data_IF_733385225080
#
_entry.id   IF_733385225080
#
_cell.length_a   1.000
_cell.length_b   1.000
_cell.length_c   1.000
_cell.angle_alpha   90.00
_cell.angle_beta   90.00
_cell.angle_gamma   90.00
#
_symmetry.space_group_name_H-M   'P 1'
#
loop_
_entity.id
_entity.type
_entity.pdbx_description
1 polymer ?
#
# COMPACT_ATOMS: atom_id res chain seq x y z
N UNK A 1 37.03 -43.79 -36.65
CA UNK A 1 37.56 -43.83 -35.56
C UNK A 1 36.94 -42.55 -34.68
N UNK A 2 35.58 -43.43 -34.16
CA UNK A 2 34.66 -42.81 -33.45
C UNK A 2 35.28 -42.85 -31.43
N UNK A 3 35.31 -41.83 -30.96
CA UNK A 3 35.35 -41.44 -29.62
C UNK A 3 34.71 -41.89 -28.88
N UNK A 4 33.99 -42.58 -27.93
CA UNK A 4 32.73 -42.54 -27.14
C UNK A 4 32.64 -41.95 -26.79
N UNK A 5 31.07 -41.47 -26.32
CA UNK A 5 31.04 -39.99 -25.44
C UNK A 5 30.30 -40.98 -24.17
N UNK A 6 31.09 -40.21 -22.99
CA UNK A 6 30.52 -40.67 -21.53
C UNK A 6 29.65 -39.65 -21.18
N UNK A 7 28.64 -40.23 -21.42
CA UNK A 7 27.59 -39.78 -20.59
C UNK A 7 27.56 -39.42 -18.97
N UNK A 8 28.12 -38.28 -19.03
CA UNK A 8 27.75 -37.55 -17.39
C UNK A 8 26.57 -37.87 -16.39
N UNK A 9 25.84 -39.22 -16.27
CA UNK A 9 24.19 -38.70 -15.76
C UNK A 9 24.95 -37.53 -13.93
N UNK A 10 24.41 -37.13 -13.98
CA UNK A 10 24.23 -35.85 -12.53
C UNK A 10 22.70 -36.49 -12.07
N UNK A 11 23.17 -37.57 -10.98
CA UNK A 11 22.08 -37.59 -10.47
C UNK A 11 22.35 -36.75 -8.85
N UNK A 12 21.70 -35.57 -9.17
CA UNK A 12 21.32 -34.93 -7.61
C UNK A 12 20.40 -35.75 -6.99
N UNK A 13 20.93 -36.70 -6.14
CA UNK A 13 20.51 -36.88 -4.59
C UNK A 13 20.08 -35.76 -3.85
N UNK A 14 18.75 -35.23 -3.50
CA UNK A 14 17.64 -34.92 -2.66
C UNK A 14 17.49 -35.35 -1.72
N UNK A 15 18.48 -35.34 -0.91
CA UNK A 15 18.20 -35.93 1.17
C UNK A 15 17.29 -35.16 1.41
N UNK A 16 16.57 -34.64 0.94
CA UNK A 16 14.64 -33.72 1.79
C UNK A 16 14.92 -34.83 2.61
N UNK A 17 14.72 -34.47 3.88
CA UNK A 17 14.49 -34.97 5.31
C UNK A 17 14.71 -33.56 5.70
N UNK A 18 13.30 -33.60 5.49
CA UNK A 18 12.77 -31.52 6.50
C UNK A 18 12.34 -32.38 6.94
N UNK A 19 12.75 -32.11 8.49
CA UNK A 19 12.70 -32.28 9.89
C UNK A 19 11.51 -31.34 9.88
N UNK A 20 10.56 -31.98 9.67
CA UNK A 20 9.19 -31.44 10.17
C UNK A 20 9.19 -31.39 11.46
N UNK A 21 9.73 -30.46 12.31
CA UNK A 21 9.17 -30.48 14.07
C UNK A 21 7.92 -31.39 14.25
N UNK A 22 7.14 -32.59 14.64
CA UNK A 22 6.30 -33.88 15.00
C UNK A 22 6.15 -33.25 16.37
N UNK A 23 4.76 -32.05 16.51
CA UNK A 23 4.33 -30.93 17.63
C UNK A 23 3.99 -29.71 17.20
N UNK A 24 3.08 -29.36 17.72
CA UNK A 24 3.09 -27.55 17.85
C UNK A 24 4.41 -27.27 18.54
N UNK A 25 4.57 -26.19 17.45
CA UNK A 25 5.91 -25.12 18.45
C UNK A 25 5.48 -24.56 19.75
N UNK A 26 6.34 -24.69 20.10
CA UNK A 26 5.86 -24.18 21.69
C UNK A 26 5.41 -22.23 21.45
N UNK A 27 4.42 -21.80 21.86
CA UNK A 27 3.94 -20.43 21.85
C UNK A 27 4.70 -19.78 22.64
N UNK A 28 5.37 -18.18 22.09
CA UNK A 28 6.10 -17.52 22.66
C UNK A 28 5.43 -16.12 23.09
N UNK A 29 5.78 -15.47 23.88
CA UNK A 29 5.00 -14.66 24.37
C UNK A 29 5.22 -13.24 23.86
N UNK A 30 4.45 -12.79 23.36
CA UNK A 30 4.89 -11.40 22.44
C UNK A 30 3.82 -10.32 22.91
N UNK A 31 4.38 -8.75 23.41
CA UNK A 31 3.66 -7.69 23.85
C UNK A 31 3.70 -6.75 22.78
N UNK A 32 2.99 -6.59 22.36
CA UNK A 32 2.30 -5.00 21.66
C UNK A 32 1.57 -4.17 22.13
N UNK A 33 2.08 -2.53 21.49
CA UNK A 33 1.32 -1.47 21.91
C UNK A 33 0.79 -1.61 20.41
N UNK A 34 -0.77 -2.21 20.47
CA UNK A 34 -1.38 -1.75 18.89
C UNK A 34 -2.60 -0.58 19.21
N UNK A 35 -2.17 0.32 18.28
CA UNK A 35 -3.43 1.31 18.24
C UNK A 35 -3.71 2.12 19.52
N UNK A 36 -2.17 2.55 20.66
CA UNK A 36 -2.16 2.76 21.64
C UNK A 36 -2.52 2.10 22.42
N UNK A 37 -3.16 0.30 22.41
CA UNK A 37 -3.76 -0.26 23.64
C UNK A 37 -2.64 -1.59 23.92
N UNK A 38 -2.39 -1.99 24.61
CA UNK A 38 -1.05 -2.98 24.76
C UNK A 38 -2.30 -4.17 24.50
N UNK A 39 -1.84 -5.47 24.15
CA UNK A 39 -2.20 -6.64 23.79
C UNK A 39 -0.69 -7.58 24.00
N UNK A 40 -1.18 -8.46 24.85
CA UNK A 40 -0.25 -9.80 25.35
C UNK A 40 -0.92 -10.73 25.01
N UNK A 41 0.07 -11.36 23.86
CA UNK A 41 -0.18 -12.57 23.30
C UNK A 41 0.83 -13.73 23.17
N UNK A 42 -0.01 -15.10 23.27
CA UNK A 42 1.07 -16.08 23.20
C UNK A 42 1.30 -17.24 21.54
N UNK A 43 1.85 -16.52 20.95
CA UNK A 43 1.87 -16.83 19.29
C UNK A 43 2.90 -18.01 19.14
N UNK A 44 2.77 -18.65 17.97
CA UNK A 44 3.26 -19.35 17.50
C UNK A 44 4.78 -19.02 16.74
N UNK A 45 5.61 -19.19 16.90
CA UNK A 45 7.37 -18.60 16.05
C UNK A 45 6.89 -18.45 14.52
N UNK A 46 6.09 -18.78 14.00
CA UNK A 46 6.02 -18.60 12.59
C UNK A 46 4.70 -17.38 12.49
N UNK A 47 3.87 -17.19 13.39
CA UNK A 47 2.88 -16.37 13.68
C UNK A 47 3.23 -14.87 12.70
N UNK A 48 2.19 -14.58 12.13
CA UNK A 48 2.50 -13.31 11.12
C UNK A 48 2.21 -11.96 11.71
N UNK A 49 2.22 -10.74 11.55
CA UNK A 49 2.05 -9.86 12.32
C UNK A 49 0.44 -9.68 11.90
N UNK A 50 0.41 -9.75 10.27
CA UNK A 50 -1.11 -9.99 9.86
C UNK A 50 -2.09 -10.80 10.55
N UNK A 51 -1.90 -11.66 10.86
CA UNK A 51 -2.40 -12.77 11.05
C UNK A 51 -2.68 -12.56 12.72
N UNK A 52 -1.92 -12.02 13.35
CA UNK A 52 -2.14 -10.84 15.03
C UNK A 52 -2.96 -10.54 14.71
N UNK A 53 -3.15 -9.04 13.80
CA UNK A 53 -3.98 -8.20 13.77
C UNK A 53 -5.46 -8.56 13.52
N UNK A 54 -5.57 -9.58 12.78
CA UNK A 54 -6.91 -9.64 12.13
C UNK A 54 -7.77 -10.44 12.82
N UNK A 55 -7.36 -11.55 13.05
CA UNK A 55 -7.54 -13.04 14.05
C UNK A 55 -7.72 -12.55 15.42
N UNK A 56 -6.65 -12.95 16.06
CA UNK A 56 -6.35 -12.57 17.31
C UNK A 56 -6.73 -11.17 18.31
N UNK A 57 -6.53 -10.23 16.91
CA UNK A 57 -6.82 -8.70 17.71
C UNK A 57 -8.02 -8.03 17.10
N UNK A 58 -9.09 -9.47 15.89
CA UNK A 58 -9.96 -8.61 15.13
C UNK A 58 -9.68 -7.01 14.61
N UNK A 59 -8.58 -6.73 14.27
CA UNK A 59 -8.34 -5.51 13.31
C UNK A 59 -8.27 -5.87 12.21
N UNK A 60 -9.83 -5.59 11.45
CA UNK A 60 -9.75 -6.66 10.20
C UNK A 60 -9.55 -5.36 8.85
N UNK A 61 -9.17 -4.35 9.16
CA UNK A 61 -8.76 -2.74 8.42
C UNK A 61 -7.37 -3.21 7.67
N UNK A 62 -6.24 -4.04 8.56
CA UNK A 62 -5.37 -4.26 7.45
C UNK A 62 -5.69 -5.36 6.85
N UNK A 63 -5.23 -5.78 5.34
CA UNK A 63 -5.88 -6.63 4.17
C UNK A 63 -4.80 -7.50 3.85
N UNK A 64 -5.61 -8.86 4.05
CA UNK A 64 -4.87 -9.47 3.39
C UNK A 64 -4.87 -9.98 1.66
N UNK A 65 -4.06 -9.84 0.72
CA UNK A 65 -4.34 -9.76 -0.75
C UNK A 65 -2.94 -10.60 -1.66
N UNK A 66 -1.93 -9.81 -1.16
CA UNK A 66 -0.89 -10.70 -2.34
C UNK A 66 -0.70 -11.78 -1.36
N UNK A 67 -0.41 -11.49 0.11
CA UNK A 67 0.57 -12.59 1.05
C UNK A 67 2.02 -12.85 0.66
N UNK A 68 2.56 -11.83 -0.32
CA UNK A 68 4.28 -11.86 -0.57
C UNK A 68 5.41 -10.50 -0.10
N UNK A 69 4.66 -10.03 -0.03
CA UNK A 69 5.33 -8.03 0.48
C UNK A 69 5.02 -7.06 -0.68
N UNK A 70 3.83 -7.50 -2.05
CA UNK A 70 4.21 -6.62 -3.39
C UNK A 70 2.88 -5.32 -3.42
N UNK A 71 1.81 -5.27 -2.80
CA UNK A 71 0.76 -5.34 -3.30
C UNK A 71 0.55 -3.79 -1.98
N UNK A 72 1.18 -3.64 -0.43
CA UNK A 72 0.77 -3.06 0.53
C UNK A 72 -0.87 -3.00 1.11
N UNK A 73 -1.54 -3.64 0.69
CA UNK A 73 -3.07 -4.03 1.53
C UNK A 73 -2.44 -4.55 2.84
N UNK A 74 -1.27 -4.81 2.97
CA UNK A 74 -1.50 -5.13 4.54
C UNK A 74 -0.35 -4.29 5.53
N UNK A 75 -0.14 -3.03 4.75
CA UNK A 75 0.10 -2.25 5.61
C UNK A 75 0.48 -1.19 6.42
N UNK A 76 1.22 -1.35 7.88
CA UNK A 76 1.48 -0.87 8.87
C UNK A 76 2.72 -0.08 9.36
N UNK A 77 1.92 0.87 10.57
CA UNK A 77 3.51 1.55 11.04
C UNK A 77 4.01 0.99 12.09
N UNK A 78 5.25 0.40 12.08
CA UNK A 78 5.74 -0.25 13.62
C UNK A 78 6.55 0.66 13.66
N UNK A 79 6.67 0.92 14.96
CA UNK A 79 7.50 2.04 15.61
C UNK A 79 7.19 3.35 14.69
N UNK A 80 6.77 3.77 14.05
CA UNK A 80 6.68 4.69 13.09
C UNK A 80 7.34 4.37 11.32
N UNK A 81 7.83 3.19 11.29
CA UNK A 81 8.36 3.09 10.29
C UNK A 81 6.99 1.40 9.75
N UNK A 82 7.23 2.21 8.15
CA UNK A 82 5.59 1.46 7.25
C UNK A 82 6.52 -0.05 6.76
N UNK A 83 5.65 -0.87 6.93
CA UNK A 83 5.70 -2.58 6.91
C UNK A 83 5.09 -3.45 6.53
N UNK A 84 5.16 -4.55 5.86
CA UNK A 84 4.21 -5.35 5.18
C UNK A 84 4.21 -6.36 7.07
N UNK A 85 2.85 -5.92 6.65
CA UNK A 85 2.88 -7.02 8.15
C UNK A 85 2.81 -8.84 7.43
N UNK A 86 2.12 -9.08 6.62
CA UNK A 86 2.30 -10.30 5.78
C UNK A 86 3.75 -10.81 5.39
N UNK A 87 4.67 -10.10 5.49
CA UNK A 87 5.96 -11.02 5.83
C UNK A 87 6.73 -10.53 7.28
N UNK A 88 6.29 -10.01 8.01
CA UNK A 88 6.34 -9.68 9.32
C UNK A 88 5.81 -10.85 9.97
N UNK A 89 6.69 -11.20 11.10
CA UNK A 89 6.65 -12.18 11.98
C UNK A 89 6.55 -11.29 13.51
N UNK A 90 5.34 -12.33 14.29
CA UNK A 90 4.68 -10.96 15.16
C UNK A 90 5.87 -11.35 16.27
N UNK A 91 6.59 -12.24 16.50
CA UNK A 91 7.82 -12.29 17.13
C UNK A 91 8.90 -11.22 16.98
N UNK A 92 8.76 -10.91 16.00
CA UNK A 92 9.97 -9.60 15.50
C UNK A 92 9.65 -8.32 16.17
N UNK A 93 8.58 -7.83 16.57
CA UNK A 93 7.97 -6.70 16.62
C UNK A 93 7.42 -6.48 18.33
N UNK A 94 7.89 -8.04 19.32
CA UNK A 94 8.00 -7.95 20.63
C UNK A 94 8.25 -6.54 21.06
N UNK A 95 7.54 -5.84 21.85
CA UNK A 95 7.69 -4.59 22.73
C UNK A 95 7.51 -3.12 21.68
N UNK A 96 7.07 -3.47 20.49
CA UNK A 96 6.58 -2.23 19.24
C UNK A 96 5.47 -1.83 19.23
N UNK A 97 5.15 -0.32 18.85
CA UNK A 97 4.05 0.31 18.88
C UNK A 97 3.51 -0.24 17.59
N UNK A 98 2.64 -0.87 16.79
CA UNK A 98 1.61 -1.12 16.04
C UNK A 98 1.13 0.36 15.33
N UNK A 99 0.48 0.37 14.77
CA UNK A 99 -0.46 1.36 13.88
C UNK A 99 -0.93 1.14 13.12
N UNK A 100 -2.68 0.76 13.04
CA UNK A 100 -3.38 0.57 12.00
C UNK A 100 -4.03 1.26 11.62
N UNK A 101 -4.94 1.47 10.16
CA UNK A 101 -5.58 2.22 9.58
C UNK A 101 -6.86 2.61 10.53
N UNK A 102 -7.31 1.98 11.54
CA UNK A 102 -7.56 2.39 12.82
C UNK A 102 -7.44 2.99 13.80
N UNK A 103 -5.81 3.01 14.47
CA UNK A 103 -5.72 3.74 15.16
C UNK A 103 -5.23 5.20 14.40
N UNK A 104 -5.78 5.44 12.94
CA UNK A 104 -5.77 6.66 12.61
C UNK A 104 -6.29 7.63 13.46
N UNK A 105 -7.28 6.94 13.49
CA UNK A 105 -8.38 8.14 14.03
C UNK A 105 -8.38 8.50 15.23
N UNK A 106 -8.56 9.77 15.50
CA UNK A 106 -8.77 10.40 16.58
C UNK A 106 -9.72 9.49 17.75
N UNK A 107 -9.71 9.69 19.04
CA UNK A 107 -9.78 8.65 20.41
C UNK A 107 -11.56 8.86 20.57
N UNK A 108 -11.86 10.10 19.85
CA UNK A 108 -13.20 10.07 19.91
C UNK A 108 -14.38 10.03 18.34
N UNK A 109 -13.27 9.22 17.71
CA UNK A 109 -13.75 8.59 16.40
C UNK A 109 -13.77 9.79 15.17
N UNK A 110 -13.12 10.97 15.68
CA UNK A 110 -13.02 11.86 14.52
C UNK A 110 -11.85 11.20 13.25
N UNK A 111 -12.45 11.39 12.10
CA UNK A 111 -11.20 10.64 11.12
C UNK A 111 -10.22 11.40 11.07
N UNK A 112 -8.44 11.34 10.68
CA UNK A 112 -7.37 11.97 10.10
C UNK A 112 -8.02 12.55 9.06
N UNK A 113 -6.90 13.95 8.68
CA UNK A 113 -6.69 14.79 7.79
C UNK A 113 -7.03 13.54 6.22
N UNK A 114 -5.67 12.77 6.54
CA UNK A 114 -5.85 11.85 5.71
C UNK A 114 -7.06 10.70 5.30
N UNK A 115 -7.77 10.58 5.91
CA UNK A 115 -8.19 9.68 5.88
C UNK A 115 -9.80 10.63 5.66
N UNK A 116 -10.09 11.75 5.64
CA UNK A 116 -11.18 12.55 5.46
C UNK A 116 -10.96 12.95 3.94
N UNK A 117 -9.42 13.23 3.46
CA UNK A 117 -9.16 13.86 2.15
C UNK A 117 -9.32 12.47 0.96
N UNK A 118 -9.42 10.79 1.57
CA UNK A 118 -9.09 9.92 1.16
C UNK A 118 -10.94 10.00 0.87
N UNK A 119 -11.61 10.55 1.82
CA UNK A 119 -13.31 10.06 1.50
C UNK A 119 -13.72 11.34 0.32
N UNK A 120 -13.47 12.71 0.48
CA UNK A 120 -13.38 13.89 0.13
C UNK A 120 -13.21 13.63 -1.36
N UNK A 121 -11.69 13.32 -1.80
CA UNK A 121 -11.54 13.21 -3.23
C UNK A 121 -11.40 12.15 -3.92
N UNK A 122 -12.08 10.89 -3.13
CA UNK A 122 -12.41 9.79 -4.16
C UNK A 122 -11.33 8.54 -3.88
N UNK A 123 -10.33 8.65 -3.03
CA UNK A 123 -9.31 7.97 -2.96
C UNK A 123 -9.23 6.21 -3.21
N UNK A 124 -10.72 5.82 -3.28
CA UNK A 124 -10.75 4.59 -2.96
C UNK A 124 -12.15 4.21 -3.90
N UNK A 125 -12.41 3.03 -4.61
CA UNK A 125 -13.50 2.54 -5.07
C UNK A 125 -13.89 0.85 -3.84
N UNK A 126 -13.18 -0.36 -4.65
CA UNK A 126 -13.51 -1.37 -3.73
C UNK A 126 -13.42 -1.04 -2.45
N UNK A 127 -12.37 -0.60 -1.90
CA UNK A 127 -11.80 -0.36 -0.98
C UNK A 127 -10.64 -1.24 -0.02
N UNK A 128 -10.56 -2.27 -0.79
CA UNK A 128 -9.37 -3.65 -0.17
C UNK A 128 -8.52 -3.03 -0.52
N UNK A 129 -7.60 -2.08 -0.63
CA UNK A 129 -6.34 -1.27 -1.25
C UNK A 129 -6.28 -0.34 0.22
N UNK A 130 -7.31 0.56 0.40
CA UNK A 130 -7.32 1.61 1.26
C UNK A 130 -6.94 1.43 2.62
N UNK A 131 -7.19 0.91 3.70
CA UNK A 131 -6.47 0.70 4.41
C UNK A 131 -4.71 0.99 4.44
N UNK A 132 -4.57 -0.15 3.61
CA UNK A 132 -2.51 0.15 3.53
C UNK A 132 -2.30 1.44 2.60
N UNK A 133 -3.58 2.04 2.16
CA UNK A 133 -3.38 3.39 0.74
C UNK A 133 -2.76 4.22 2.45
N UNK A 134 -4.38 4.53 2.92
CA UNK A 134 -4.26 5.71 4.02
C UNK A 134 -3.26 5.40 4.90
N UNK A 135 -2.63 4.35 5.60
CA UNK A 135 -1.28 4.05 6.26
C UNK A 135 -0.36 4.92 5.76
N UNK A 136 -0.11 4.37 4.22
CA UNK A 136 1.20 4.71 3.61
C UNK A 136 0.98 6.16 3.60
N UNK A 137 0.43 6.59 2.69
CA UNK A 137 0.21 7.89 3.18
C UNK A 137 0.64 9.31 4.22
N UNK A 138 -0.25 8.88 5.51
CA UNK A 138 0.38 8.65 6.65
C UNK A 138 2.04 8.82 6.96
N UNK A 139 2.53 8.02 6.75
CA UNK A 139 3.98 7.42 7.01
C UNK A 139 4.61 8.49 6.02
N UNK A 140 4.56 8.92 4.52
CA UNK A 140 4.83 9.67 3.81
C UNK A 140 4.81 11.21 4.65
N UNK A 141 3.34 11.54 4.77
CA UNK A 141 3.70 12.97 5.10
C UNK A 141 3.81 12.88 6.79
N UNK A 142 4.69 11.97 7.40
CA UNK A 142 4.96 12.27 8.95
C UNK A 142 6.94 12.76 8.28
N UNK A 143 7.20 11.81 7.35
CA UNK A 143 8.20 11.88 6.75
C UNK A 143 8.40 13.43 5.91
N UNK A 144 7.57 13.45 4.87
CA UNK A 144 7.84 14.61 3.86
C UNK A 144 6.26 15.45 4.43
N UNK A 145 6.44 16.59 5.18
CA UNK A 145 4.71 16.76 5.41
C UNK A 145 4.56 17.85 4.40
N UNK A 146 5.56 18.27 3.13
CA UNK A 146 4.80 19.17 2.21
C UNK A 146 5.74 18.33 0.49
N UNK A 147 5.35 16.97 0.21
CA UNK A 147 5.99 16.08 -0.59
C UNK A 147 5.00 17.26 -2.05
N UNK A 148 6.17 16.67 -3.33
CA UNK A 148 5.76 17.06 -4.49
C UNK A 148 4.50 16.05 -4.88
N UNK A 149 3.68 15.97 -5.69
CA UNK A 149 3.11 15.38 -6.77
C UNK A 149 3.79 14.05 -6.82
N UNK A 150 4.78 14.22 -7.82
CA UNK A 150 5.84 13.18 -7.94
C UNK A 150 6.15 12.55 -6.86
N UNK A 151 6.71 12.61 -5.54
CA UNK A 151 6.92 12.10 -4.44
C UNK A 151 5.60 11.09 -3.59
N UNK A 152 4.97 12.40 -3.65
CA UNK A 152 3.61 11.14 -3.94
C UNK A 152 3.06 10.16 -4.59
N UNK A 153 3.37 10.30 -5.97
CA UNK A 153 3.17 9.26 -6.98
C UNK A 153 4.21 8.03 -6.78
N UNK A 154 5.56 8.20 -6.42
CA UNK A 154 6.36 7.33 -6.71
C UNK A 154 6.56 6.50 -5.40
N UNK A 155 5.65 6.99 -3.97
CA UNK A 155 6.17 6.89 -2.88
C UNK A 155 4.67 6.00 -2.81
N UNK A 156 3.63 5.85 -3.36
CA UNK A 156 2.27 5.46 -3.17
C UNK A 156 2.24 4.30 -4.35
N UNK A 157 3.37 4.19 -5.12
CA UNK A 157 3.70 3.02 -6.23
C UNK A 157 3.57 1.79 -5.42
N UNK A 158 4.26 1.58 -3.94
CA UNK A 158 4.43 0.89 -3.17
C UNK A 158 3.00 0.32 -2.55
N UNK A 159 2.16 0.97 -3.13
CA UNK A 159 0.32 0.33 -2.51
C UNK A 159 -0.26 0.19 -3.54
N UNK A 160 -0.80 -1.05 -4.21
CA UNK A 160 -1.41 -1.00 -5.70
C UNK A 160 -2.72 -1.31 -5.72
N UNK A 161 -3.30 -0.25 -6.41
CA UNK A 161 -4.61 -0.42 -6.88
C UNK A 161 -4.73 -0.30 -7.87
N UNK A 162 -6.48 -1.66 -8.07
CA UNK A 162 -6.60 -2.02 -9.56
C UNK A 162 -7.47 -1.20 -10.06
N UNK A 163 -8.59 -0.29 -9.14
CA UNK A 163 -9.58 0.62 -9.59
C UNK A 163 -9.53 1.94 -9.68
N UNK A 164 -8.93 2.56 -9.21
CA UNK A 164 -8.79 3.98 -9.10
C UNK A 164 -8.05 4.53 -10.23
N UNK A 165 -7.15 4.03 -11.28
CA UNK A 165 -6.07 4.58 -11.55
C UNK A 165 -4.88 5.52 -10.85
N UNK A 166 -5.20 5.71 -9.55
CA UNK A 166 -4.44 6.30 -8.65
C UNK A 166 -4.66 7.84 -8.46
N UNK A 167 -5.01 8.64 -9.53
CA UNK A 167 -6.10 10.49 -9.37
C UNK A 167 -6.51 10.51 -8.17
N UNK A 168 -7.41 9.84 -7.35
CA UNK A 168 -8.05 10.56 -6.57
C UNK A 168 -7.32 9.85 -5.31
N UNK A 169 -6.26 9.12 -5.10
CA UNK A 169 -5.51 8.79 -4.58
C UNK A 169 -4.22 9.64 -4.34
N UNK A 170 -3.74 10.05 -5.08
CA UNK A 170 -2.63 10.66 -5.26
C UNK A 170 -3.23 12.41 -4.68
N UNK A 171 -4.16 12.74 -5.45
CA UNK A 171 -5.48 14.38 -5.30
C UNK A 171 -5.61 14.29 -3.51
N UNK A 172 -5.92 13.25 -3.05
CA UNK A 172 -5.77 12.94 -1.51
C UNK A 172 -5.05 13.13 -0.77
N UNK A 173 -3.80 12.67 -1.09
CA UNK A 173 -2.18 12.88 -0.10
C UNK A 173 -1.93 14.80 -0.15
N UNK A 174 -2.20 14.68 -1.72
CA UNK A 174 -1.95 16.19 -1.89
C UNK A 174 -2.84 17.01 -1.01
N UNK A 175 -3.96 17.06 -1.18
CA UNK A 175 -5.04 17.85 -0.06
C UNK A 175 -4.90 17.52 1.32
N UNK A 176 -4.28 16.33 1.91
CA UNK A 176 -3.73 16.21 3.50
C UNK A 176 -2.40 17.15 3.49
N UNK A 177 -1.70 17.05 2.85
CA UNK A 177 -0.43 18.01 2.87
C UNK A 177 -0.46 19.27 2.64
N UNK A 178 -2.01 19.72 2.28
CA UNK A 178 -2.16 21.34 2.03
C UNK A 178 -3.11 21.75 2.96
N UNK A 179 -3.19 20.83 3.84
CA UNK A 179 -4.34 21.14 4.98
C UNK A 179 -5.70 21.63 4.55
N UNK A 180 -5.72 21.13 3.25
CA UNK A 180 -7.10 21.67 2.11
C UNK A 180 -7.82 20.66 2.29
N UNK A 181 -8.06 20.03 3.10
CA UNK A 181 -9.34 18.70 2.67
C UNK A 181 -10.74 18.93 1.96
N UNK A 182 -10.86 20.25 2.77
CA UNK A 182 -12.48 20.76 2.21
C UNK A 182 -12.25 21.42 1.03
N UNK A 183 -11.37 21.58 -0.08
CA UNK A 183 -11.23 22.13 -1.40
C UNK A 183 -12.42 21.06 -2.26
N UNK A 184 -12.83 21.74 -3.00
CA UNK A 184 -14.06 20.96 -3.77
C UNK A 184 -13.01 19.97 -4.72
N UNK A 185 -13.18 18.79 -4.86
CA UNK A 185 -12.50 17.37 -5.51
C UNK A 185 -12.33 18.29 -7.25
N UNK A 186 -11.26 18.30 -7.68
CA UNK A 186 -10.89 18.63 -9.18
C UNK A 186 -12.19 17.92 -10.05
N UNK A 187 -12.70 16.40 -9.43
CA UNK A 187 -13.11 15.33 -10.30
C UNK A 187 -14.50 15.04 -9.65
N UNK A 188 -15.01 15.98 -8.45
CA UNK A 188 -16.32 15.47 -8.51
C UNK A 188 -17.34 15.97 -9.27
N UNK A 189 -17.72 14.60 -10.08
CA UNK A 189 -18.68 14.58 -10.85
C UNK A 189 -20.34 14.96 -10.01
N UNK A 190 -20.92 16.20 -10.14
CA UNK A 190 -22.06 16.82 -9.79
C UNK A 190 -23.15 15.90 -9.99
N UNK A 191 -24.22 15.34 -8.95
CA UNK A 191 -25.32 14.99 -9.23
C UNK A 191 -26.30 15.10 -10.46
N UNK A 192 -26.13 14.15 -11.36
CA UNK A 192 -26.79 14.30 -12.53
C UNK A 192 -26.21 15.11 -13.88
N UNK A 193 -24.57 15.41 -13.61
CA UNK A 193 -23.33 15.79 -14.62
C UNK A 193 -23.30 14.14 -15.67
N UNK A 194 -23.55 13.83 -16.49
CA UNK A 194 -22.88 12.70 -17.02
C UNK A 194 -21.70 13.47 -17.89
N UNK A 195 -20.66 11.91 -17.32
CA UNK A 195 -19.07 12.41 -18.12
C UNK A 195 -19.52 12.47 -19.92
N UNK A 196 -20.18 12.18 -20.65
CA UNK A 196 -21.10 12.14 -22.12
C UNK A 196 -21.19 13.66 -22.61
N UNK A 197 -21.85 14.57 -21.43
CA UNK A 197 -22.14 16.19 -21.85
C UNK A 197 -21.00 17.38 -22.18
N UNK A 198 -19.55 16.73 -21.69
CA UNK A 198 -18.67 17.38 -21.45
C UNK A 198 -17.87 17.59 -22.63
N UNK A 199 -17.95 18.53 -23.32
CA UNK A 199 -17.12 18.49 -24.61
C UNK A 199 -15.76 17.94 -25.06
N UNK A 200 -14.81 17.33 -25.43
CA UNK A 200 -14.05 16.48 -25.69
C UNK A 200 -12.84 16.76 -24.66
N UNK A 201 -12.50 18.34 -25.33
CA UNK A 201 -11.41 19.14 -24.88
C UNK A 201 -11.45 18.98 -23.21
N UNK A 202 -12.91 18.97 -22.40
CA UNK A 202 -12.85 19.43 -20.81
C UNK A 202 -12.37 17.92 -20.41
N UNK A 203 -12.92 16.88 -21.36
CA UNK A 203 -12.96 15.44 -21.00
C UNK A 203 -11.90 15.28 -20.53
N UNK A 204 -10.40 15.36 -21.09
CA UNK A 204 -9.30 14.85 -21.06
C UNK A 204 -8.30 16.02 -20.50
N UNK A 205 -8.54 17.42 -20.62
CA UNK A 205 -8.38 18.37 -19.19
C UNK A 205 -8.19 18.23 -18.14
N UNK A 206 -9.09 18.06 -17.85
CA UNK A 206 -9.26 17.62 -15.73
C UNK A 206 -8.66 16.59 -15.66
N UNK A 207 -8.12 15.34 -16.81
CA UNK A 207 -7.26 14.23 -16.27
C UNK A 207 -5.80 14.37 -16.30
N UNK A 208 -5.36 15.28 -17.56
CA UNK A 208 -4.42 15.99 -17.81
C UNK A 208 -3.93 17.08 -17.65
N UNK A 209 -3.72 17.89 -16.53
CA UNK A 209 -3.42 19.58 -17.01
C UNK A 209 -1.90 19.38 -17.62
N UNK A 210 -2.18 20.17 -18.83
CA UNK A 210 -1.25 20.28 -19.99
C UNK A 210 -0.10 20.86 -19.02
N UNK A 211 0.94 20.00 -18.76
CA UNK A 211 1.81 20.77 -18.55
C UNK A 211 2.81 21.57 -19.82
N UNK A 212 2.81 22.83 -20.10
CA UNK A 212 3.00 23.68 -21.12
C UNK A 212 5.11 23.13 -21.10
N UNK A 213 5.50 21.73 -21.17
CA UNK A 213 6.47 21.33 -21.63
C UNK A 213 6.40 21.18 -23.20
N UNK A 214 6.80 22.66 -23.73
CA UNK A 214 6.98 22.63 -25.20
C UNK A 214 8.13 22.07 -25.35
N UNK A 215 8.62 20.54 -25.17
CA UNK A 215 9.23 20.46 -25.72
C UNK A 215 9.44 20.00 -27.38
N UNK A 216 10.37 20.46 -27.96
CA UNK A 216 10.37 20.60 -29.33
C UNK A 216 11.16 19.65 -29.34
N UNK A 217 10.40 17.96 -30.12
CA UNK A 217 10.21 17.40 -30.98
C UNK A 217 9.89 17.26 -32.50
N UNK A 218 10.30 18.68 -32.58
CA UNK A 218 10.24 18.62 -34.57
C UNK A 218 11.72 18.11 -34.95
N UNK A 219 11.88 17.08 -36.24
CA UNK A 219 12.32 17.18 -37.47
C UNK A 219 12.98 15.19 -36.94
N UNK A 220 12.00 14.57 -37.33
CA UNK A 220 12.53 13.84 -38.31
C UNK A 220 11.62 13.66 -39.85
N UNK A 221 12.11 14.68 -40.40
CA UNK A 221 11.34 14.78 -41.81
C UNK A 221 12.15 14.07 -42.98
N UNK A 222 11.85 12.84 -43.95
CA UNK A 222 11.85 12.96 -45.00
C UNK A 222 13.56 12.97 -45.94
N UNK A 223 13.78 11.55 -45.93
CA UNK A 223 15.23 11.53 -46.79
C UNK A 223 14.59 10.24 -47.51
N UNK A 224 14.65 10.25 -48.46
CA UNK A 224 14.32 9.11 -49.48
C UNK A 224 15.55 8.92 -50.24
N UNK A 225 15.65 7.38 -50.91
CA UNK A 225 16.27 6.77 -51.83
C UNK A 225 16.21 5.70 -52.15
#
# INVERSE_FOLDING_TARGET
MGLPGKRVSCTIAYATTVHTPEGPLDAIPVRLTVNGRPADLDVSPDRLLLDVLREDLALTGTKESCSIGVCGACSVMVDGRLVSACLTLAVQVDGAEVTTSEGLAGQDGALSAVQQAFIRHGGFQCGICTPGQVVAATALLIEDPAPTEHDVREFMSGNLCRCTGYYGIVASVMAAASDDVQAEPALALRPGQDLVDRPDSERFSAFYPHDDHADGHDAHAAGGH
#
